data_IF_371416541256
#
_entry.id   IF_371416541256
#
_cell.length_a   1.000
_cell.length_b   1.000
_cell.length_c   1.000
_cell.angle_alpha   90.00
_cell.angle_beta   90.00
_cell.angle_gamma   90.00
#
_symmetry.space_group_name_H-M   'P 1'
#
loop_
_entity.id
_entity.type
_entity.pdbx_description
1 polymer ?
#
# COMPACT_ATOMS: atom_id res chain seq x y z
N UNK A 1 23.72 -7.00 -15.54
CA UNK A 1 22.50 -5.95 -15.22
C UNK A 1 23.29 -3.86 -14.72
N UNK A 2 23.01 -3.37 -15.45
CA UNK A 2 24.03 -2.20 -14.97
C UNK A 2 23.05 -2.09 -13.50
N UNK A 3 24.28 -1.18 -12.61
CA UNK A 3 23.28 -1.06 -11.57
C UNK A 3 22.85 0.49 -11.28
N UNK A 4 21.80 0.58 -10.66
CA UNK A 4 20.97 1.97 -10.67
C UNK A 4 21.44 2.76 -9.35
N UNK A 5 22.09 4.03 -9.95
CA UNK A 5 22.79 4.58 -8.72
C UNK A 5 21.68 5.17 -7.70
N UNK A 6 22.29 5.42 -6.27
CA UNK A 6 21.37 5.90 -5.63
C UNK A 6 20.50 7.05 -6.16
N UNK A 7 21.31 8.08 -6.60
CA UNK A 7 20.63 9.25 -7.24
C UNK A 7 19.80 9.30 -8.16
N UNK A 8 19.67 8.37 -8.92
CA UNK A 8 19.07 7.89 -10.04
C UNK A 8 17.95 7.11 -10.11
N UNK A 9 17.84 6.43 -8.54
CA UNK A 9 16.67 5.85 -8.02
C UNK A 9 15.10 6.43 -8.31
N UNK A 10 14.22 5.88 -8.30
CA UNK A 10 12.31 6.88 -8.43
C UNK A 10 12.76 7.42 -7.61
N UNK A 11 12.15 9.27 -8.00
CA UNK A 11 11.58 9.58 -6.82
C UNK A 11 9.54 9.39 -6.79
N UNK A 12 9.40 8.25 -5.83
CA UNK A 12 8.03 7.78 -5.87
C UNK A 12 6.94 8.48 -5.75
N UNK A 13 6.75 9.59 -4.89
CA UNK A 13 6.16 10.57 -4.53
C UNK A 13 5.96 12.09 -5.74
N UNK A 14 7.01 12.33 -6.66
CA UNK A 14 7.15 12.81 -7.31
C UNK A 14 6.65 11.95 -8.85
N UNK A 15 6.83 11.23 -8.87
CA UNK A 15 6.30 9.91 -9.98
C UNK A 15 4.85 9.76 -10.34
N UNK A 16 4.04 9.30 -9.01
CA UNK A 16 2.58 8.43 -8.71
C UNK A 16 2.06 9.34 -8.02
N UNK A 17 2.32 10.82 -7.11
CA UNK A 17 1.40 11.58 -6.60
C UNK A 17 1.23 12.77 -7.33
N UNK A 18 2.68 13.48 -7.31
CA UNK A 18 2.69 14.71 -7.81
C UNK A 18 2.27 15.02 -9.35
N UNK A 19 2.83 14.67 -9.88
CA UNK A 19 2.89 14.46 -11.61
C UNK A 19 1.44 14.12 -12.31
N UNK A 20 1.03 13.07 -11.60
CA UNK A 20 -0.11 12.50 -12.05
C UNK A 20 -1.64 13.12 -11.62
N UNK A 21 -1.12 14.04 -10.46
CA UNK A 21 -1.82 14.97 -9.82
C UNK A 21 -3.35 13.48 -8.67
N UNK A 22 -2.27 12.92 -8.61
CA UNK A 22 -3.55 11.67 -7.91
C UNK A 22 -4.51 11.84 -7.15
N UNK A 23 -4.63 12.85 -6.23
CA UNK A 23 -5.40 12.70 -5.23
C UNK A 23 -5.78 14.49 -5.40
N UNK A 24 -5.94 14.95 -6.60
CA UNK A 24 -6.79 16.25 -7.43
C UNK A 24 -8.06 16.17 -6.72
N UNK A 25 -8.97 16.77 -6.22
CA UNK A 25 -9.76 17.16 -5.79
C UNK A 25 -10.67 16.30 -4.71
N UNK A 26 -9.62 16.06 -3.59
CA UNK A 26 -9.86 15.52 -2.49
C UNK A 26 -9.24 16.98 -1.59
N UNK A 27 -9.75 17.64 -0.38
CA UNK A 27 -9.88 18.50 0.09
C UNK A 27 -9.01 17.50 1.41
N UNK A 28 -7.75 17.00 1.23
CA UNK A 28 -6.54 16.43 2.26
C UNK A 28 -6.41 17.44 3.31
N UNK A 29 -6.51 16.52 4.69
CA UNK A 29 -5.69 17.59 5.66
C UNK A 29 -4.81 16.39 6.42
N UNK A 30 -3.68 16.81 6.95
CA UNK A 30 -3.04 15.77 7.54
C UNK A 30 -3.52 15.13 9.01
N UNK A 31 -3.17 14.51 9.39
CA UNK A 31 -3.59 13.45 10.20
C UNK A 31 -3.10 13.37 11.45
N UNK A 32 -2.97 14.26 12.06
CA UNK A 32 -2.40 14.65 13.45
C UNK A 32 -1.91 13.45 14.29
N UNK A 33 -2.74 12.58 15.24
CA UNK A 33 -3.01 11.97 15.61
C UNK A 33 -3.85 10.86 14.91
N UNK A 34 -3.13 9.55 15.15
CA UNK A 34 -4.04 7.63 14.65
C UNK A 34 -3.56 6.86 16.29
N UNK A 35 -4.68 6.27 16.65
CA UNK A 35 -4.39 5.05 17.17
C UNK A 35 -4.31 5.63 18.28
N UNK A 36 -4.30 7.01 18.75
CA UNK A 36 -3.65 7.66 19.99
C UNK A 36 -2.21 8.33 20.12
N UNK A 37 -1.63 7.77 18.84
CA UNK A 37 -0.18 8.29 18.50
C UNK A 37 0.00 9.65 17.52
N UNK A 38 1.21 10.34 17.94
CA UNK A 38 1.14 11.73 17.50
C UNK A 38 2.26 11.26 16.10
N UNK A 39 1.50 11.78 15.15
CA UNK A 39 1.98 11.32 13.56
C UNK A 39 3.20 12.27 12.94
N UNK A 40 3.41 13.32 13.79
CA UNK A 40 4.12 14.56 13.01
C UNK A 40 5.48 14.17 12.96
N UNK A 41 6.11 13.23 13.80
CA UNK A 41 7.15 12.45 14.25
C UNK A 41 7.83 11.86 12.75
N UNK A 42 6.94 11.73 12.24
CA UNK A 42 6.63 10.25 11.07
C UNK A 42 7.00 11.36 9.52
N UNK A 43 6.62 12.95 9.98
CA UNK A 43 6.09 13.68 8.61
C UNK A 43 7.52 13.97 7.96
N UNK A 44 8.15 14.50 8.49
CA UNK A 44 9.46 14.41 8.07
C UNK A 44 10.51 13.77 9.08
N UNK A 45 11.55 12.59 9.03
CA UNK A 45 12.11 12.41 9.72
C UNK A 45 13.89 12.21 9.36
N UNK A 46 14.96 12.10 10.52
CA UNK A 46 15.94 11.80 10.07
C UNK A 46 16.86 10.91 11.27
N UNK A 47 17.24 10.00 11.10
CA UNK A 47 18.23 9.25 11.35
C UNK A 47 19.37 9.03 11.14
N UNK A 48 20.28 8.23 11.90
CA UNK A 48 21.89 7.64 11.59
C UNK A 48 21.31 6.85 10.03
N UNK A 49 20.39 5.83 10.06
CA UNK A 49 20.58 5.10 9.32
C UNK A 49 19.36 6.06 8.17
N UNK A 50 18.98 6.61 8.35
CA UNK A 50 17.71 7.10 7.34
C UNK A 50 16.76 9.03 7.29
N UNK A 51 16.70 8.76 6.06
CA UNK A 51 15.36 10.12 6.01
C UNK A 51 14.29 10.31 5.24
N UNK A 52 13.48 10.51 5.58
CA UNK A 52 12.40 10.48 5.02
C UNK A 52 11.39 11.24 5.49
N UNK A 53 10.20 10.91 4.96
CA UNK A 53 8.53 11.16 5.14
C UNK A 53 7.82 9.85 5.14
N UNK A 54 6.70 10.10 6.27
CA UNK A 54 5.36 9.44 6.18
C UNK A 54 4.48 10.09 6.37
N UNK A 55 3.51 10.66 5.20
CA UNK A 55 2.41 11.51 5.37
C UNK A 55 1.13 11.10 5.76
N UNK A 56 0.29 10.61 6.68
CA UNK A 56 -0.76 10.57 6.72
C UNK A 56 -1.94 11.78 6.11
N UNK A 57 -2.94 11.27 6.07
CA UNK A 57 -4.28 12.31 5.65
C UNK A 57 -5.40 11.81 5.78
N UNK A 58 -6.19 12.71 5.94
CA UNK A 58 -8.05 12.37 6.00
C UNK A 58 -8.11 13.43 4.76
N UNK A 59 -9.88 13.30 5.13
CA UNK A 59 -10.92 13.88 4.01
C UNK A 59 -11.50 15.01 4.96
N UNK A 60 -11.13 16.25 5.09
CA UNK A 60 -11.84 17.50 5.57
C UNK A 60 -13.52 17.13 5.14
N UNK A 61 -13.67 17.46 6.42
CA UNK A 61 -15.51 17.04 6.54
C UNK A 61 -16.00 15.72 6.56
N UNK A 62 -15.26 14.83 6.21
CA UNK A 62 -15.99 13.52 5.55
C UNK A 62 -15.43 11.91 6.51
N UNK A 63 -15.98 11.35 6.88
CA UNK A 63 -15.74 9.91 7.77
C UNK A 63 -15.07 8.62 6.25
N UNK A 64 -15.27 9.22 5.01
CA UNK A 64 -15.16 7.81 3.88
C UNK A 64 -13.49 7.38 4.43
N UNK A 65 -13.19 8.02 4.73
CA UNK A 65 -11.02 8.21 4.78
C UNK A 65 -10.83 8.06 6.28
N UNK A 66 -10.29 6.73 6.35
CA UNK A 66 -9.90 6.70 8.35
C UNK A 66 -8.43 7.30 8.03
N UNK A 67 -7.45 6.64 6.46
CA UNK A 67 -6.57 7.03 6.53
C UNK A 67 -6.10 6.98 5.05
N UNK A 68 -5.17 8.26 4.56
CA UNK A 68 -4.67 8.18 3.44
C UNK A 68 -2.95 8.49 3.72
N UNK A 69 -1.86 7.18 3.51
CA UNK A 69 -0.68 7.55 4.16
C UNK A 69 0.32 7.40 2.42
N UNK A 70 1.35 8.10 2.08
CA UNK A 70 2.20 8.00 1.41
C UNK A 70 3.57 8.43 1.86
N UNK A 71 4.77 7.77 1.65
CA UNK A 71 6.11 8.35 2.28
C UNK A 71 7.16 7.60 1.20
N UNK A 72 8.39 8.08 1.76
CA UNK A 72 9.76 7.19 1.35
C UNK A 72 10.67 7.23 2.36
N UNK A 73 10.99 6.40 2.65
CA UNK A 73 12.67 6.14 3.50
C UNK A 73 13.59 5.81 2.80
N UNK A 74 14.75 6.58 2.93
CA UNK A 74 15.60 7.07 1.91
C UNK A 74 16.80 6.00 3.09
N UNK A 75 17.10 5.34 2.52
CA UNK A 75 18.20 4.27 3.53
C UNK A 75 19.76 3.99 3.41
N UNK A 76 20.55 4.92 4.26
CA UNK A 76 21.77 5.26 4.08
C UNK A 76 22.06 5.68 2.25
N UNK A 77 21.38 5.99 1.68
CA UNK A 77 21.76 6.41 0.33
C UNK A 77 21.93 5.00 -0.52
N UNK A 78 21.45 4.13 -0.14
CA UNK A 78 21.50 2.68 -0.96
C UNK A 78 19.80 2.06 -1.52
N UNK A 79 18.65 2.37 -0.90
CA UNK A 79 17.51 1.99 -0.88
C UNK A 79 16.63 3.25 -0.78
N UNK A 80 15.89 2.94 -1.01
CA UNK A 80 14.26 4.12 -0.78
C UNK A 80 13.23 2.92 -1.33
N UNK A 81 12.78 3.05 0.14
CA UNK A 81 11.15 1.90 0.43
C UNK A 81 10.25 3.25 0.61
N UNK A 82 9.73 2.88 -0.90
CA UNK A 82 8.04 4.12 -0.24
C UNK A 82 7.08 3.16 -0.44
N UNK A 83 5.57 3.74 0.79
CA UNK A 83 4.81 3.06 0.60
C UNK A 83 3.26 4.15 0.15
N UNK A 84 2.35 3.62 -0.39
CA UNK A 84 0.88 4.30 -0.19
C UNK A 84 -0.29 3.52 0.21
N UNK A 85 -0.91 3.52 0.89
CA UNK A 85 -1.48 3.01 1.48
C UNK A 85 -3.06 3.84 1.62
N UNK A 86 -4.53 3.40 1.00
CA UNK A 86 -5.67 4.13 1.68
C UNK A 86 -6.54 2.80 1.90
N UNK A 87 -6.89 3.65 3.36
CA UNK A 87 -7.92 2.84 4.07
C UNK A 87 -9.18 4.00 4.30
N UNK A 88 -10.40 3.45 4.00
CA UNK A 88 -11.63 3.41 4.28
C UNK A 88 -12.35 4.08 5.65
N UNK A 89 -12.85 4.72 5.67
CA UNK A 89 -13.91 4.64 7.04
C UNK A 89 -14.40 3.26 7.42
N UNK A 90 -14.82 3.38 8.93
CA UNK A 90 -15.20 2.23 9.21
C UNK A 90 -17.20 2.24 8.87
N UNK A 91 -17.62 3.13 8.38
CA UNK A 91 -18.83 2.97 7.82
C UNK A 91 -18.99 2.22 6.06
N UNK A 92 -17.64 2.10 5.57
CA UNK A 92 -17.66 1.93 4.16
C UNK A 92 -16.77 0.78 3.95
N UNK A 93 -17.22 -0.23 3.04
CA UNK A 93 -16.37 -1.80 2.93
C UNK A 93 -15.47 -1.72 1.67
N UNK A 94 -15.04 -0.54 1.53
CA UNK A 94 -13.55 -0.41 0.60
C UNK A 94 -12.99 -1.72 0.93
N UNK A 95 -11.99 -2.02 0.16
CA UNK A 95 -10.73 -2.85 -0.07
C UNK A 95 -9.49 -1.76 0.68
N UNK A 96 -8.40 -2.64 1.34
CA UNK A 96 -7.59 -1.62 1.65
C UNK A 96 -6.65 -1.37 0.62
N UNK A 97 -6.59 -0.30 0.13
CA UNK A 97 -5.31 0.18 -1.60
C UNK A 97 -3.60 -0.57 -0.68
N UNK A 98 -3.19 -1.08 -1.13
CA UNK A 98 -1.61 -0.89 -0.76
C UNK A 98 -0.57 -1.12 -1.71
N UNK A 99 0.36 -0.28 -1.59
CA UNK A 99 1.27 -0.07 -2.06
C UNK A 99 2.79 -0.03 -1.49
N UNK A 100 3.30 -1.23 -1.72
CA UNK A 100 5.05 -1.42 -1.19
C UNK A 100 5.86 -1.07 -2.40
N UNK A 101 6.64 -0.06 -2.65
CA UNK A 101 7.68 0.28 -3.58
C UNK A 101 9.34 0.60 -3.13
N UNK A 102 9.71 -0.92 -3.23
CA UNK A 102 11.51 -1.19 -2.41
C UNK A 102 12.04 -1.24 -3.67
N UNK A 103 12.79 0.13 -3.61
CA UNK A 103 14.16 0.37 -4.96
C UNK A 103 15.42 -0.09 -4.28
N UNK A 104 16.17 -0.69 -4.56
CA UNK A 104 17.41 -1.20 -3.88
C UNK A 104 18.13 -1.71 -5.18
N UNK A 105 19.32 -1.26 -5.54
CA UNK A 105 19.98 -1.92 -6.61
C UNK A 105 20.49 -3.31 -6.76
N UNK A 106 19.70 -4.22 -7.49
CA UNK A 106 20.21 -3.85 -8.73
C UNK A 106 18.43 -4.16 -9.08
N UNK A 107 17.16 -3.94 -8.05
CA UNK A 107 16.22 -4.22 -8.38
C UNK A 107 14.82 -3.18 -7.84
N UNK A 108 13.63 -3.31 -8.03
CA UNK A 108 12.32 -2.90 -7.62
C UNK A 108 11.52 -3.83 -6.75
N UNK A 109 11.64 -4.12 -5.40
CA UNK A 109 10.55 -4.38 -5.14
C UNK A 109 9.66 -4.09 -5.16
N UNK A 110 8.16 -5.09 -5.76
CA UNK A 110 6.67 -4.06 -5.45
C UNK A 110 5.56 -5.27 -5.39
N UNK A 111 4.69 -4.45 -4.06
CA UNK A 111 2.99 -5.40 -4.11
C UNK A 111 2.19 -4.44 -4.53
N UNK A 112 1.59 -4.60 -4.91
CA UNK A 112 0.32 -3.44 -5.76
C UNK A 112 -0.85 -4.37 -5.09
N UNK A 113 -1.77 -3.74 -4.20
CA UNK A 113 -3.37 -4.54 -4.18
C UNK A 113 -4.52 -3.88 -3.70
N UNK A 114 -5.77 -3.98 -3.69
CA UNK A 114 -7.32 -3.90 -3.47
C UNK A 114 -7.16 -5.06 -2.33
N UNK A 115 -6.70 -4.84 -1.08
CA UNK A 115 -7.02 -6.20 -0.51
C UNK A 115 -8.24 -5.96 0.23
N UNK A 116 -9.02 -7.39 0.43
CA UNK A 116 -10.50 -7.04 0.73
C UNK A 116 -10.59 -7.43 2.00
N UNK A 117 -11.79 -6.63 2.45
CA UNK A 117 -11.60 -6.29 4.27
C UNK A 117 -13.29 -7.08 4.63
N UNK A 118 -13.30 -8.06 3.61
CA UNK A 118 -14.47 -9.76 3.83
C UNK A 118 -14.01 -10.97 3.43
N UNK A 119 -14.45 -11.84 3.56
CA UNK A 119 -14.17 -13.03 2.88
C UNK A 119 -15.37 -12.74 1.85
N UNK A 120 -14.41 -13.12 0.66
CA UNK A 120 -15.06 -12.80 -0.96
C UNK A 120 -15.41 -14.41 -1.43
N UNK A 121 -15.27 -15.53 -0.77
CA UNK A 121 -15.84 -16.47 -1.19
C UNK A 121 -17.31 -16.91 -0.50
N UNK A 122 -17.46 -15.91 0.67
CA UNK A 122 -18.77 -15.87 1.01
C UNK A 122 -19.66 -14.50 0.63
N UNK A 123 -19.04 -13.58 0.10
CA UNK A 123 -19.58 -11.90 -0.51
C UNK A 123 -18.84 -12.06 -2.18
N UNK A 124 -19.00 -12.72 -2.98
CA UNK A 124 -18.98 -12.98 -4.11
C UNK A 124 -19.40 -11.18 -4.84
N UNK A 125 -20.48 -11.11 -4.43
CA UNK A 125 -20.86 -9.07 -4.37
C UNK A 125 -19.88 -8.36 -4.73
N UNK A 126 -19.00 -8.51 -3.51
CA UNK A 126 -18.03 -7.48 -3.33
C UNK A 126 -16.67 -7.79 -4.32
N UNK A 127 -16.08 -8.97 -5.10
CA UNK A 127 -15.77 -9.45 -5.80
C UNK A 127 -16.20 -8.94 -7.16
N UNK A 128 -17.49 -8.79 -7.28
CA UNK A 128 -17.85 -7.92 -8.77
C UNK A 128 -17.94 -6.54 -8.40
N UNK A 129 -17.96 -5.41 -7.30
CA UNK A 129 -18.51 -4.16 -7.05
C UNK A 129 -16.57 -3.69 -6.86
N UNK A 130 -15.87 -4.45 -6.58
CA UNK A 130 -14.44 -3.49 -6.19
C UNK A 130 -13.35 -4.30 -6.45
N UNK A 131 -13.29 -5.63 -6.80
CA UNK A 131 -12.36 -6.61 -7.51
C UNK A 131 -12.29 -7.01 -9.04
N UNK A 132 -13.42 -7.02 -9.97
CA UNK A 132 -13.58 -6.94 -11.04
C UNK A 132 -12.99 -6.22 -11.90
N UNK A 133 -13.09 -4.58 -11.20
CA UNK A 133 -12.52 -3.68 -12.08
C UNK A 133 -11.23 -3.87 -12.65
N UNK A 134 -10.66 -4.05 -11.25
CA UNK A 134 -8.83 -4.48 -11.61
C UNK A 134 -8.73 -5.87 -12.67
N UNK A 135 -9.50 -6.77 -12.75
CA UNK A 135 -9.33 -7.55 -14.03
C UNK A 135 -8.44 -7.48 -15.12
N UNK A 136 -8.68 -6.27 -16.02
CA UNK A 136 -8.35 -6.30 -16.92
C UNK A 136 -6.59 -4.87 -17.01
N UNK A 137 -6.55 -4.81 -15.97
CA UNK A 137 -5.39 -3.91 -15.39
C UNK A 137 -4.59 -5.05 -14.89
N UNK A 138 -5.09 -5.61 -14.00
CA UNK A 138 -4.02 -7.04 -13.70
C UNK A 138 -3.37 -8.53 -14.87
N UNK A 139 -4.34 -8.00 -16.28
CA UNK A 139 -3.96 -8.82 -17.04
C UNK A 139 -2.81 -7.83 -18.13
N UNK A 140 -3.30 -7.00 -17.91
CA UNK A 140 -2.36 -5.79 -18.56
C UNK A 140 -0.89 -6.10 -17.88
N UNK A 141 -0.63 -5.67 -16.70
CA UNK A 141 0.08 -5.36 -15.76
C UNK A 141 1.45 -6.94 -15.74
N UNK A 142 0.71 -7.91 -15.10
CA UNK A 142 0.75 -8.97 -14.93
C UNK A 142 2.59 -9.52 -15.56
N UNK A 143 2.14 -9.32 -17.02
CA UNK A 143 2.63 -9.71 -17.91
C UNK A 143 4.75 -9.51 -17.73
N UNK A 144 4.31 -8.34 -16.93
CA UNK A 144 5.55 -7.44 -16.71
C UNK A 144 6.77 -8.34 -16.22
N UNK A 145 8.23 -8.23 -16.94
CA UNK A 145 9.08 -9.10 -16.85
C UNK A 145 9.59 -8.86 -14.89
N UNK A 146 9.68 -9.98 -14.27
CA UNK A 146 9.86 -9.91 -12.89
C UNK A 146 8.56 -9.87 -12.10
N UNK A 147 7.36 -9.32 -12.69
CA UNK A 147 5.85 -9.77 -11.68
C UNK A 147 5.49 -11.74 -12.03
N UNK A 148 6.01 -12.31 -13.16
CA UNK A 148 5.90 -13.46 -13.81
C UNK A 148 6.79 -14.74 -14.13
N UNK A 149 8.24 -14.19 -14.59
CA UNK A 149 9.17 -14.30 -15.32
C UNK A 149 9.59 -15.66 -14.39
N UNK A 150 9.27 -15.88 -13.87
CA UNK A 150 10.27 -17.04 -12.59
C UNK A 150 8.74 -18.96 -12.43
N UNK A 151 7.77 -18.69 -12.91
CA UNK A 151 6.80 -19.98 -12.82
C UNK A 151 6.86 -19.84 -10.88
N UNK A 152 6.95 -18.10 -10.76
CA UNK A 152 6.76 -18.00 -8.95
C UNK A 152 5.56 -18.32 -8.69
N UNK A 153 5.13 -19.77 -8.40
CA UNK A 153 4.15 -20.00 -7.41
C UNK A 153 3.52 -19.29 -6.47
N UNK A 154 2.54 -18.96 -6.25
CA UNK A 154 1.85 -17.89 -4.47
C UNK A 154 3.07 -18.18 -3.75
N UNK A 155 3.50 -18.87 -3.11
CA UNK A 155 4.45 -19.24 -2.14
C UNK A 155 6.12 -18.31 -2.36
N UNK A 156 6.54 -18.01 -3.71
CA UNK A 156 7.91 -16.87 -4.02
C UNK A 156 7.45 -15.64 -3.97
N UNK A 157 6.23 -15.28 -4.04
CA UNK A 157 5.88 -13.94 -4.05
C UNK A 157 6.78 -13.12 -2.96
N UNK A 158 6.37 -11.71 -2.85
CA UNK A 158 7.29 -11.26 -1.48
C UNK A 158 6.42 -11.51 -0.21
N UNK A 159 5.35 -11.95 0.21
CA UNK A 159 4.59 -11.96 1.19
C UNK A 159 3.67 -13.78 0.51
N UNK A 160 4.67 -14.24 -0.59
CA UNK A 160 3.91 -16.09 -0.50
C UNK A 160 4.15 -16.66 0.72
N UNK A 161 5.54 -16.51 0.97
CA UNK A 161 5.73 -17.36 2.24
C UNK A 161 4.59 -17.56 3.55
N UNK A 162 4.02 -16.56 3.54
CA UNK A 162 3.60 -16.41 5.25
C UNK A 162 1.79 -16.67 4.76
N UNK A 163 1.24 -16.96 5.27
CA UNK A 163 -0.40 -17.74 5.33
C UNK A 163 -1.27 -16.56 4.87
N UNK A 164 -0.95 -15.73 6.40
CA UNK A 164 -1.54 -14.49 6.70
C UNK A 164 -1.88 -13.44 5.45
N UNK A 165 -0.34 -13.77 4.55
CA UNK A 165 -0.49 -12.60 3.60
C UNK A 165 -1.01 -13.04 2.46
N UNK A 166 -1.09 -14.30 2.46
CA UNK A 166 -1.92 -15.02 1.15
C UNK A 166 -3.22 -15.17 1.44
N UNK A 167 -3.85 -14.61 2.66
CA UNK A 167 -5.36 -14.79 2.67
C UNK A 167 -6.03 -13.35 2.86
N UNK A 168 -5.05 -12.45 2.86
CA UNK A 168 -5.63 -10.79 2.73
C UNK A 168 -5.12 -10.27 1.31
N UNK A 169 -4.45 -11.30 0.82
CA UNK A 169 -4.03 -10.17 -0.98
C UNK A 169 -5.76 -11.02 -1.65
N UNK A 170 -5.82 -9.91 -2.73
CA UNK A 170 -6.50 -10.05 -3.55
C UNK A 170 -6.19 -11.18 -4.80
N UNK A 171 -7.36 -11.61 -5.53
CA UNK A 171 -6.96 -12.27 -6.50
C UNK A 171 -6.06 -11.44 -7.77
N UNK A 172 -6.42 -10.24 -7.48
CA UNK A 172 -5.79 -9.28 -8.71
C UNK A 172 -4.44 -8.50 -7.97
N UNK A 173 -3.43 -9.33 -7.24
CA UNK A 173 -2.15 -8.35 -6.74
C UNK A 173 -1.13 -8.33 -7.43
N UNK A 174 -0.53 -7.57 -7.86
CA UNK A 174 0.88 -7.91 -8.32
C UNK A 174 2.00 -7.77 -7.04
N UNK A 175 2.58 -8.73 -7.41
CA UNK A 175 4.10 -8.83 -6.42
C UNK A 175 4.78 -8.97 -7.13
N UNK A 176 5.90 -8.67 -7.36
CA UNK A 176 7.45 -9.52 -7.79
C UNK A 176 8.70 -8.64 -6.97
N UNK A 177 9.47 -8.75 -8.28
CA UNK A 177 10.90 -8.04 -8.25
C UNK A 177 11.22 -7.84 -9.87
N UNK A 178 11.29 -6.36 -10.19
CA UNK A 178 11.56 -5.91 -11.74
C UNK A 178 12.79 -5.56 -11.67
N UNK A 179 13.61 -5.92 -12.85
CA UNK A 179 14.86 -5.37 -12.77
C UNK A 179 15.59 -4.60 -13.90
N UNK A 180 14.57 -4.83 -15.11
CA UNK A 180 14.61 -4.13 -16.31
C UNK A 180 14.30 -2.63 -16.15
N UNK A 181 15.53 -1.53 -16.60
CA UNK A 181 14.84 0.06 -16.49
C UNK A 181 13.92 0.12 -17.65
N UNK A 182 13.34 -0.21 -18.56
CA UNK A 182 11.95 -0.43 -19.04
C UNK A 182 10.92 -0.25 -17.90
N UNK A 183 11.01 -1.65 -17.65
CA UNK A 183 9.33 -2.06 -16.48
C UNK A 183 9.28 -1.69 -15.54
N UNK A 184 10.61 -0.86 -15.00
CA UNK A 184 10.42 0.11 -13.71
C UNK A 184 9.71 1.23 -13.90
N UNK A 185 9.67 1.71 -15.10
CA UNK A 185 8.56 3.18 -15.45
C UNK A 185 7.16 2.13 -15.99
N UNK A 186 6.59 1.04 -16.57
CA UNK A 186 5.79 0.57 -17.08
C UNK A 186 4.92 0.29 -15.24
N UNK A 187 5.90 -0.26 -14.00
CA UNK A 187 5.25 -0.77 -13.29
C UNK A 187 4.32 0.84 -12.22
N UNK A 188 5.16 2.01 -12.52
CA UNK A 188 4.68 3.30 -12.16
C UNK A 188 2.91 3.19 -12.23
N UNK A 189 2.90 3.08 -14.19
CA UNK A 189 1.58 3.39 -14.48
C UNK A 189 0.48 2.07 -13.90
N UNK A 190 1.29 0.95 -13.49
CA UNK A 190 0.03 0.54 -12.51
C UNK A 190 0.00 0.57 -11.39
N UNK A 191 0.75 1.15 -10.13
CA UNK A 191 0.21 1.78 -8.88
C UNK A 191 -0.28 2.66 -9.74
N UNK A 192 -0.44 3.70 -10.34
CA UNK A 192 -1.39 4.76 -10.43
C UNK A 192 -2.83 4.32 -10.85
N UNK A 193 -2.75 3.35 -12.05
CA UNK A 193 -4.22 2.50 -12.37
C UNK A 193 -4.72 2.06 -11.12
N UNK A 194 -4.21 1.09 -10.07
CA UNK A 194 -5.04 0.71 -9.46
C UNK A 194 -5.54 1.96 -8.28
N UNK A 195 -4.22 2.74 -8.06
CA UNK A 195 -5.13 3.93 -7.19
C UNK A 195 -6.06 4.74 -7.41
N UNK A 196 -6.35 4.86 -8.96
CA UNK A 196 -7.37 5.46 -9.71
C UNK A 196 -8.38 4.32 -9.53
N UNK A 197 -8.54 3.17 -9.32
CA UNK A 197 -9.70 2.81 -9.07
C UNK A 197 -9.97 2.34 -7.63
N UNK A 198 -9.09 2.69 -7.06
CA UNK A 198 -10.07 2.58 -5.53
C UNK A 198 -10.42 4.29 -4.97
N UNK A 199 -10.12 5.20 -6.09
CA UNK A 199 -10.30 6.59 -5.89
C UNK A 199 -11.83 6.99 -6.29
N UNK A 200 -12.07 5.51 -7.58
CA UNK A 200 -13.44 5.47 -8.22
C UNK A 200 -14.47 4.84 -7.37
N UNK A 201 -14.07 4.14 -7.13
CA UNK A 201 -14.71 3.34 -5.74
C UNK A 201 -15.23 4.16 -4.45
N UNK A 202 -14.27 5.21 -3.94
CA UNK A 202 -14.37 5.88 -2.99
C UNK A 202 -15.52 7.28 -2.97
N UNK A 203 -15.43 7.69 -4.88
CA UNK A 203 -16.73 8.47 -5.14
C UNK A 203 -18.33 7.73 -4.79
N UNK A 204 -17.89 6.49 -5.18
CA UNK A 204 -19.30 5.71 -5.26
C UNK A 204 -19.76 5.17 -4.05
N UNK A 205 -18.97 5.11 -2.90
CA UNK A 205 -18.95 4.70 -2.03
C UNK A 205 -20.46 5.25 -0.79
N UNK A 206 -21.14 4.40 -0.52
CA UNK A 206 -22.41 4.55 0.47
C UNK A 206 -21.92 3.72 1.63
N UNK A 207 -22.50 4.56 3.24
CA UNK A 207 -22.52 3.87 4.24
C UNK A 207 -23.25 2.12 3.99
N UNK A 208 -22.64 1.66 4.79
CA UNK A 208 -22.98 -0.03 5.19
C UNK A 208 -23.97 0.30 5.78
N UNK A 209 -25.19 -0.26 5.29
CA UNK A 209 -26.67 -0.26 6.51
C UNK A 209 -26.81 -1.51 7.30
N UNK A 210 -26.40 -2.71 6.78
CA UNK A 210 -26.33 -3.86 7.54
C UNK A 210 -25.46 -4.30 8.30
N UNK A 211 -26.29 -3.78 10.00
CA UNK A 211 -25.03 -4.33 11.29
C UNK A 211 -24.03 -5.31 10.78
N UNK A 212 -24.82 -6.39 10.35
CA UNK A 212 -24.36 -8.31 11.00
C UNK A 212 -23.14 -7.67 9.73
N UNK A 213 -23.08 -7.62 8.60
CA UNK A 213 -22.29 -7.57 7.77
C UNK A 213 -21.36 -6.02 7.97
N UNK A 214 -21.63 -5.27 8.35
CA UNK A 214 -20.55 -4.50 9.11
C UNK A 214 -19.80 -4.62 10.52
N UNK A 215 -20.03 -5.41 11.15
CA UNK A 215 -19.54 -6.39 12.32
C UNK A 215 -18.34 -6.94 11.85
N UNK A 216 -19.09 -8.13 10.81
CA UNK A 216 -17.59 -8.68 10.35
C UNK A 216 -16.87 -8.07 9.22
N UNK A 217 -16.79 -7.29 8.58
CA UNK A 217 -15.67 -6.74 8.03
C UNK A 217 -15.30 -5.93 8.82
N UNK A 218 -15.51 -5.09 9.87
CA UNK A 218 -15.03 -4.64 10.50
C UNK A 218 -13.41 -5.29 11.52
N UNK A 219 -13.91 -6.59 11.65
CA UNK A 219 -13.84 -7.37 12.61
C UNK A 219 -12.42 -8.16 11.31
N UNK A 220 -12.65 -8.56 10.28
CA UNK A 220 -11.82 -8.68 9.44
C UNK A 220 -10.93 -7.64 8.95
N UNK A 221 -11.06 -6.39 8.96
CA UNK A 221 -10.31 -4.91 8.58
C UNK A 221 -9.25 -4.80 10.11
N UNK A 222 -9.60 -4.69 10.88
CA UNK A 222 -8.95 -4.60 11.99
C UNK A 222 -7.88 -6.20 12.17
N UNK A 223 -8.45 -7.24 11.99
CA UNK A 223 -7.57 -8.55 12.14
C UNK A 223 -6.48 -8.37 11.06
N UNK A 224 -6.52 -8.05 9.68
CA UNK A 224 -5.75 -7.80 8.44
C UNK A 224 -4.51 -6.40 9.05
N UNK A 225 -5.01 -5.57 9.83
CA UNK A 225 -4.16 -4.23 9.91
C UNK A 225 -3.23 -4.97 11.63
N UNK A 226 -3.47 -5.77 12.18
CA UNK A 226 -2.91 -5.97 13.08
C UNK A 226 -1.84 -7.16 12.67
N UNK A 227 -2.49 -8.43 11.29
CA UNK A 227 -1.23 -8.99 11.28
C UNK A 227 -0.04 -8.57 10.15
N UNK A 228 -0.09 -6.96 9.38
CA UNK A 228 0.89 -6.57 9.15
C UNK A 228 1.48 -6.09 9.87
N UNK A 229 0.55 -5.34 11.14
CA UNK A 229 1.15 -4.55 12.41
C UNK A 229 2.81 -5.39 12.90
N UNK A 230 2.22 -6.50 12.99
CA UNK A 230 3.16 -7.48 14.06
C UNK A 230 3.84 -8.42 13.25
N UNK A 231 3.81 -8.70 11.99
CA UNK A 231 4.26 -9.69 11.29
C UNK A 231 4.76 -8.90 10.04
N UNK A 232 4.80 -7.73 9.55
CA UNK A 232 5.26 -7.48 8.48
C UNK A 232 7.29 -7.72 8.70
N UNK A 233 7.72 -7.94 7.22
CA UNK A 233 9.14 -8.38 7.73
C UNK A 233 9.68 -7.13 7.75
N UNK A 234 9.13 -6.16 7.02
CA UNK A 234 9.43 -4.17 7.14
C UNK A 234 9.74 -4.12 8.74
N UNK A 235 9.28 -4.94 9.53
CA UNK A 235 9.04 -4.61 10.88
C UNK A 235 10.17 -4.38 11.59
N UNK A 236 11.01 -5.48 11.62
CA UNK A 236 12.13 -5.72 11.80
C UNK A 236 13.09 -4.26 11.43
N UNK A 237 12.90 -3.89 10.35
CA UNK A 237 14.00 -2.87 9.95
C UNK A 237 13.38 -1.54 10.31
N UNK A 238 12.58 -1.32 10.13
CA UNK A 238 11.51 0.15 11.21
C UNK A 238 11.74 -0.11 12.72
N UNK A 239 11.94 -1.19 12.97
CA UNK A 239 12.64 -1.20 14.63
C UNK A 239 13.67 -0.67 14.96
N UNK A 240 14.76 -0.71 14.02
CA UNK A 240 15.74 -0.90 13.95
C UNK A 240 16.52 0.58 13.77
N UNK A 241 15.78 0.95 12.98
CA UNK A 241 15.79 2.78 12.48
C UNK A 241 14.76 3.72 13.35
N UNK A 242 14.21 3.17 14.35
CA UNK A 242 13.40 4.19 14.74
C UNK A 242 13.18 3.76 16.49
N UNK A 243 14.06 2.49 16.74
CA UNK A 243 13.77 1.68 18.69
C UNK A 243 12.10 1.16 18.18
N UNK A 244 12.27 0.61 19.56
CA UNK A 244 10.71 -0.09 19.78
C UNK A 244 9.83 1.09 20.62
N UNK A 245 10.08 2.19 20.35
CA UNK A 245 9.02 2.72 21.01
C UNK A 245 8.23 3.58 19.62
N UNK A 246 9.22 3.94 18.91
CA UNK A 246 8.51 4.64 17.47
C UNK A 246 7.82 3.53 16.29
N UNK A 247 8.43 2.46 16.32
CA UNK A 247 8.20 1.47 15.00
C UNK A 247 6.46 1.59 15.09
N UNK A 248 5.74 0.96 15.93
CA UNK A 248 4.96 1.22 15.83
C UNK A 248 4.00 1.86 15.14
N UNK A 249 4.27 3.25 15.11
CA UNK A 249 3.08 4.72 14.47
C UNK A 249 3.85 4.41 12.94
N UNK A 250 5.45 4.35 12.56
CA UNK A 250 5.85 3.97 11.56
C UNK A 250 4.77 2.81 10.59
N UNK A 251 5.07 1.70 11.30
CA UNK A 251 4.36 0.42 10.64
C UNK A 251 2.75 0.35 10.47
N UNK A 252 1.90 1.23 11.31
CA UNK A 252 0.55 1.65 11.46
C UNK A 252 0.66 3.01 10.57
N UNK A 253 1.49 3.65 10.16
CA UNK A 253 0.99 4.61 9.24
C UNK A 253 0.93 3.78 7.91
N UNK A 254 2.33 2.98 7.57
CA UNK A 254 2.46 2.21 6.11
C UNK A 254 1.17 1.45 6.13
N UNK A 255 0.85 0.68 6.92
CA UNK A 255 -0.57 -0.14 7.01
C UNK A 255 -1.61 0.51 7.52
#
# INVERSE_FOLDING_TARGET
MARVDYKDMIKFTEEIIIKPRLFEGLDLIPLETYEGMDTRGAWEFKTPMATGFYKPFVMKGSTKIEKITYGELHYMRRAIYSAMNMTAGDDYDLPIFSCEFDESAPRIGVTIDLMPVVDIAVHPEYVEKYLSPLAPLWRKYRSLPGLTREGRCLVQRRYGPWPWARETLSPFSLDGRIEEPEDRVKILSAIIDYARVWLEHLKKAEPITDPAYKEEMLARKKTMQKFYRDRDPGGEVIKKIFGEEKHLLFVSLIF
#
